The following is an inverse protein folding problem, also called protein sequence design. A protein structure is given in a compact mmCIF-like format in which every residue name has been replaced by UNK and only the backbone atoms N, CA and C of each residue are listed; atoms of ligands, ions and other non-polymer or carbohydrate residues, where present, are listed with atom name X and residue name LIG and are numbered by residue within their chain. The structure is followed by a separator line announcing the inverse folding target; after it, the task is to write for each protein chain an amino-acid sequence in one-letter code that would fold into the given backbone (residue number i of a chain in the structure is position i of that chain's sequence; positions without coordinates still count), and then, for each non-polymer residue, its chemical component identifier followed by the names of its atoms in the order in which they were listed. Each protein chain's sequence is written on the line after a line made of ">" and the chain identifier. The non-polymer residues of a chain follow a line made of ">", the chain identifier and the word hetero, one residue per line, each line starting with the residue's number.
data_IF_203031961418
#
_entry.id   IF_203031961418
#
_cell.length_a   1.000
_cell.length_b   1.000
_cell.length_c   1.000
_cell.angle_alpha   90.00
_cell.angle_beta   90.00
_cell.angle_gamma   90.00
#
_symmetry.space_group_name_H-M   'P 1'
#
loop_
_entity.id
_entity.type
_entity.pdbx_description
1 polymer ?
#
# COMPACT_ATOMS: atom_id res chain seq x y z
N UNK A 1 4.37 -13.01 13.99
CA UNK A 1 3.71 -12.36 14.36
C UNK A 1 4.41 -10.84 13.42
N UNK A 2 4.00 -9.78 13.04
CA UNK A 2 4.35 -8.71 12.28
C UNK A 2 5.24 -7.37 12.95
N UNK A 3 6.43 -7.98 13.38
CA UNK A 3 6.66 -6.32 14.19
C UNK A 3 6.87 -5.22 12.89
N UNK A 4 5.81 -3.93 13.34
CA UNK A 4 6.34 -3.15 12.56
C UNK A 4 7.65 -2.33 12.48
N UNK A 5 8.36 -2.44 13.54
CA UNK A 5 9.83 -2.18 13.39
C UNK A 5 10.91 -2.87 12.32
N UNK A 6 10.72 -3.98 12.36
CA UNK A 6 11.67 -4.50 11.16
C UNK A 6 11.09 -4.82 9.85
N UNK A 7 11.62 -3.74 9.67
CA UNK A 7 11.38 -2.98 8.00
C UNK A 7 11.80 -3.52 7.08
N UNK A 8 13.03 -3.80 7.04
CA UNK A 8 13.82 -4.73 6.06
C UNK A 8 13.31 -5.91 6.08
N UNK A 9 13.24 -6.75 7.08
CA UNK A 9 12.85 -8.17 6.89
C UNK A 9 11.30 -8.32 6.49
N UNK A 10 10.66 -7.20 6.36
CA UNK A 10 9.27 -6.88 5.30
C UNK A 10 9.22 -7.34 4.45
N UNK A 11 9.93 -7.01 3.64
CA UNK A 11 10.13 -7.25 2.20
C UNK A 11 11.44 -8.33 1.95
N UNK A 12 11.44 -9.08 2.95
CA UNK A 12 12.24 -10.63 2.72
C UNK A 12 11.16 -12.13 3.34
N UNK A 13 10.91 -11.78 4.14
CA UNK A 13 9.80 -12.54 5.01
C UNK A 13 8.50 -13.25 4.78
N UNK A 14 8.05 -13.70 4.17
CA UNK A 14 6.88 -13.83 3.61
C UNK A 14 6.28 -14.92 4.83
N UNK A 15 6.66 -16.15 5.42
CA UNK A 15 6.60 -16.34 6.27
C UNK A 15 6.83 -16.76 7.98
N UNK A 16 6.29 -15.86 8.44
CA UNK A 16 6.11 -15.48 9.70
C UNK A 16 5.77 -16.72 11.01
N UNK A 17 6.50 -16.79 11.54
CA UNK A 17 6.30 -17.69 13.03
C UNK A 17 4.63 -17.36 13.75
N UNK A 18 3.82 -18.49 13.63
CA UNK A 18 2.60 -18.25 14.14
C UNK A 18 2.71 -17.77 15.62
N UNK A 19 2.21 -17.26 16.38
CA UNK A 19 2.08 -17.00 17.68
C UNK A 19 0.80 -18.29 18.40
N UNK A 20 1.92 -18.88 19.36
CA UNK A 20 1.30 -19.62 20.03
C UNK A 20 0.13 -19.51 21.10
N UNK A 21 0.76 -18.19 22.08
CA UNK A 21 -0.46 -17.59 23.06
C UNK A 21 -0.66 -16.31 23.24
N UNK A 22 -1.87 -15.91 23.58
CA UNK A 22 -2.26 -14.64 23.71
C UNK A 22 -2.74 -14.27 24.86
N UNK A 23 -1.32 -13.92 25.46
CA UNK A 23 -1.88 -13.80 26.75
C UNK A 23 -1.40 -12.33 26.91
N UNK A 24 -2.12 -11.70 27.88
CA UNK A 24 -2.17 -10.31 28.21
C UNK A 24 -0.99 -9.82 28.96
N UNK A 25 -0.84 -8.47 28.53
CA UNK A 25 0.61 -8.10 28.88
C UNK A 25 1.86 -8.53 27.71
N UNK A 26 1.50 -9.55 27.05
CA UNK A 26 2.70 -9.80 25.94
C UNK A 26 2.68 -7.98 24.72
N UNK A 27 3.37 -8.13 24.03
CA UNK A 27 3.67 -7.08 22.92
C UNK A 27 2.33 -7.24 22.00
N UNK A 28 1.67 -6.25 22.02
CA UNK A 28 0.06 -5.95 21.46
C UNK A 28 -0.87 -7.22 21.78
N UNK A 29 -0.86 -7.52 22.87
CA UNK A 29 -1.42 -8.02 24.14
C UNK A 29 -2.38 -7.75 25.43
N UNK A 30 -2.97 -6.62 24.77
CA UNK A 30 -3.98 -5.80 26.48
C UNK A 30 -4.85 -6.45 26.86
N UNK A 31 -5.30 -7.05 26.24
CA UNK A 31 -6.89 -7.89 27.07
C UNK A 31 -6.92 -9.18 26.51
N UNK A 32 -7.80 -10.33 27.13
CA UNK A 32 -8.01 -11.56 27.04
C UNK A 32 -8.59 -11.37 25.45
N UNK A 33 -8.54 -12.19 24.60
CA UNK A 33 -9.54 -12.46 23.22
C UNK A 33 -10.93 -12.71 23.90
N UNK A 34 -11.71 -11.52 23.31
CA UNK A 34 -13.55 -12.09 23.59
C UNK A 34 -13.72 -13.39 22.51
N UNK A 35 -13.18 -13.46 21.35
CA UNK A 35 -13.71 -14.38 20.14
C UNK A 35 -12.32 -15.05 19.92
N UNK A 36 -12.76 -16.72 19.74
CA UNK A 36 -11.97 -17.34 19.53
C UNK A 36 -11.50 -17.22 18.07
N UNK A 37 -10.00 -16.67 17.85
CA UNK A 37 -9.06 -16.77 16.84
C UNK A 37 -9.59 -17.33 15.78
N UNK A 38 -10.10 -18.41 15.48
CA UNK A 38 -11.10 -18.74 14.56
C UNK A 38 -11.81 -18.38 13.58
N UNK A 39 -12.71 -17.85 14.62
CA UNK A 39 -13.95 -16.92 14.46
C UNK A 39 -13.97 -15.31 14.11
N UNK A 40 -12.51 -15.25 14.01
CA UNK A 40 -11.80 -13.39 13.47
C UNK A 40 -12.12 -13.45 11.77
N UNK A 41 -13.61 -12.93 11.55
CA UNK A 41 -13.25 -12.67 9.86
C UNK A 41 -12.70 -11.36 9.38
N UNK A 42 -11.72 -10.58 9.11
CA UNK A 42 -11.25 -9.93 8.61
C UNK A 42 -12.06 -9.39 7.04
N UNK A 43 -12.48 -7.86 7.91
CA UNK A 43 -13.43 -7.29 6.57
C UNK A 43 -12.84 -7.10 5.06
N UNK A 44 -13.37 -6.49 4.32
CA UNK A 44 -12.47 -6.46 2.80
C UNK A 44 -11.93 -4.92 3.13
N UNK A 45 -10.32 -5.50 3.34
CA UNK A 45 -9.53 -4.09 3.13
C UNK A 45 -9.60 -3.43 1.89
N UNK A 46 -9.23 -1.85 2.48
CA UNK A 46 -9.51 -0.83 1.24
C UNK A 46 -7.95 -1.11 0.92
N UNK A 47 -7.36 -2.17 0.24
CA UNK A 47 -6.11 -2.55 -0.51
C UNK A 47 -5.60 -0.97 -1.08
N UNK A 48 -6.70 -0.79 -2.43
CA UNK A 48 -6.12 0.20 -3.20
C UNK A 48 -5.54 1.52 -2.66
N UNK A 49 -6.37 2.06 -1.51
CA UNK A 49 -6.26 3.42 -0.90
C UNK A 49 -4.89 3.25 -0.10
N UNK A 50 -4.30 2.12 0.37
CA UNK A 50 -3.58 1.85 1.43
C UNK A 50 -1.97 1.58 0.13
N UNK A 51 -2.36 1.50 -1.05
CA UNK A 51 -1.45 1.25 -1.88
C UNK A 51 -0.60 2.56 -2.33
N UNK A 52 -1.87 3.38 -2.55
CA UNK A 52 -1.86 4.70 -2.80
C UNK A 52 -1.00 5.30 -2.15
N UNK A 53 -1.65 5.44 -0.44
CA UNK A 53 -1.28 5.79 0.66
C UNK A 53 0.52 5.84 0.49
N UNK A 54 1.00 4.49 0.53
CA UNK A 54 2.55 4.16 0.53
C UNK A 54 3.21 4.71 -0.61
N UNK A 55 2.42 4.64 -1.71
CA UNK A 55 3.10 4.89 -3.12
C UNK A 55 3.54 6.57 -2.31
N UNK A 56 2.09 7.67 -2.22
CA UNK A 56 2.47 9.22 -2.18
C UNK A 56 3.00 9.27 -1.08
N UNK A 57 3.25 8.66 0.18
CA UNK A 57 4.07 8.43 1.34
C UNK A 57 5.69 8.44 0.89
N UNK A 58 5.91 7.63 0.09
CA UNK A 58 7.73 7.50 -0.71
C UNK A 58 7.86 8.54 -1.72
N UNK A 59 6.53 9.55 -2.33
CA UNK A 59 7.68 10.56 -2.89
C UNK A 59 8.42 11.78 -1.83
N UNK A 60 9.26 12.35 -2.77
CA UNK A 60 10.06 13.67 -2.36
C UNK A 60 8.83 14.62 -2.19
N UNK A 61 8.65 15.55 -1.53
CA UNK A 61 7.82 16.95 -1.41
C UNK A 61 8.52 17.60 -2.12
N UNK A 62 9.46 17.77 -2.37
CA UNK A 62 10.14 19.03 -3.17
C UNK A 62 10.21 18.08 -4.91
N UNK A 63 9.94 17.02 -5.16
CA UNK A 63 9.71 16.32 -6.47
C UNK A 63 8.69 16.96 -7.25
N UNK A 64 8.78 16.64 -8.28
CA UNK A 64 7.62 17.60 -9.26
C UNK A 64 6.22 16.81 -9.14
N UNK A 65 6.51 15.19 -8.72
CA UNK A 65 5.01 14.21 -8.46
C UNK A 65 4.48 14.78 -7.75
N UNK A 66 5.11 14.96 -6.48
CA UNK A 66 4.25 15.98 -5.24
C UNK A 66 3.73 16.98 -4.88
N UNK A 67 4.87 17.44 -6.25
CA UNK A 67 3.94 19.55 -6.45
C UNK A 67 2.85 19.34 -7.22
N UNK A 68 3.22 18.43 -8.55
CA UNK A 68 1.72 18.03 -9.25
C UNK A 68 0.35 17.57 -8.28
N UNK A 69 0.50 16.58 -7.64
CA UNK A 69 -0.50 16.42 -6.47
C UNK A 69 -0.88 17.51 -5.96
N UNK A 70 -0.37 18.10 -5.05
CA UNK A 70 -0.52 19.62 -4.40
C UNK A 70 -1.34 20.49 -5.46
N UNK A 71 -1.23 20.74 -7.03
CA UNK A 71 -1.61 21.40 -8.12
C UNK A 71 -3.13 21.12 -8.55
N UNK A 72 -3.02 19.82 -8.02
CA UNK A 72 -3.92 19.09 -8.95
C UNK A 72 -5.18 18.73 -8.10
N UNK A 73 -4.85 18.75 -6.36
CA UNK A 73 -6.04 19.07 -5.70
C UNK A 73 -5.64 20.41 -4.18
N UNK A 74 -6.12 21.48 -4.84
CA UNK A 74 -5.68 22.02 -3.80
C UNK A 74 -6.67 22.23 -3.04
N UNK A 75 -7.57 21.86 -3.27
CA UNK A 75 -8.75 21.45 -1.83
C UNK A 75 -8.47 20.99 -1.04
N UNK A 76 -7.47 19.83 -1.15
CA UNK A 76 -6.67 19.05 0.46
C UNK A 76 -5.42 19.78 0.90
N UNK A 77 -5.57 19.71 2.17
CA UNK A 77 -4.60 20.11 3.38
C UNK A 77 -3.42 19.49 3.02
N UNK A 78 -2.36 20.00 2.80
CA UNK A 78 -0.77 19.46 2.41
C UNK A 78 -0.63 18.24 3.57
N UNK A 79 -0.97 18.57 4.88
CA UNK A 79 -1.08 17.37 5.57
C UNK A 79 -1.10 16.18 5.52
N UNK A 80 -2.49 16.28 4.49
CA UNK A 80 -3.81 15.19 4.25
C UNK A 80 -2.43 14.26 2.99
N UNK A 81 -2.08 15.66 2.25
CA UNK A 81 -1.03 14.76 1.16
C UNK A 81 -0.34 14.04 1.55
N UNK A 82 0.58 14.83 2.67
CA UNK A 82 1.81 14.33 2.99
C UNK A 82 1.54 12.80 3.56
N UNK A 83 0.48 12.58 4.32
CA UNK A 83 -0.20 11.59 4.86
C UNK A 83 -0.66 11.11 3.81
N UNK A 84 -0.84 10.43 2.83
CA UNK A 84 -0.84 10.38 1.17
C UNK A 84 -2.45 9.56 1.52
N UNK A 85 -3.67 10.95 2.31
CA UNK A 85 -4.62 10.39 2.44
C UNK A 85 -5.40 10.95 0.85
N UNK A 86 -5.59 9.97 0.27
CA UNK A 86 -6.95 9.91 -1.10
C UNK A 86 -8.09 8.90 -0.84
N UNK A 87 -9.18 9.59 -1.41
CA UNK A 87 -10.06 8.67 -2.16
C UNK A 87 -10.29 7.76 -2.83
N UNK A 88 -11.15 7.30 -3.55
CA UNK A 88 -11.26 6.97 -4.62
C UNK A 88 -11.30 7.43 -5.72
N UNK A 89 -12.32 8.48 -5.60
CA UNK A 89 -12.40 9.38 -6.87
C UNK A 89 -11.33 10.16 -7.60
N UNK A 90 -10.20 10.64 -6.63
CA UNK A 90 -9.11 11.18 -6.72
C UNK A 90 -7.96 10.63 -7.13
N UNK A 91 -8.01 8.86 -6.65
CA UNK A 91 -7.01 8.35 -7.39
C UNK A 91 -7.55 7.82 -8.54
N UNK A 92 -8.95 7.92 -9.17
CA UNK A 92 -9.51 7.40 -10.52
C UNK A 92 -9.10 8.65 -11.12
N UNK A 93 -9.15 9.84 -11.07
CA UNK A 93 -8.74 11.15 -11.77
C UNK A 93 -7.41 10.64 -12.11
N UNK A 94 -6.46 10.50 -10.91
CA UNK A 94 -4.86 10.24 -11.44
C UNK A 94 -4.37 9.23 -12.06
N UNK A 95 -5.03 8.09 -12.01
CA UNK A 95 -4.93 7.22 -13.09
C UNK A 95 -5.34 7.46 -14.60
N UNK A 96 -6.33 8.36 -14.96
CA UNK A 96 -6.60 8.89 -16.11
C UNK A 96 -5.40 9.98 -16.49
N UNK A 97 -4.93 11.14 -15.88
CA UNK A 97 -4.16 11.78 -15.83
C UNK A 97 -2.70 11.19 -16.32
N UNK A 98 -2.94 11.45 -17.80
CA UNK A 98 -1.57 11.70 -18.28
C UNK A 98 -0.27 12.25 -18.22
N UNK A 99 -0.62 13.47 -17.91
CA UNK A 99 0.52 14.58 -17.04
C UNK A 99 1.34 14.34 -15.95
N UNK A 100 0.30 13.49 -15.00
CA UNK A 100 0.98 13.35 -14.03
C UNK A 100 2.30 12.15 -14.01
N UNK A 101 1.92 11.12 -15.50
CA UNK A 101 3.44 10.47 -15.30
C UNK A 101 4.10 11.35 -16.09
N UNK A 102 3.95 12.14 -16.69
CA UNK A 102 5.42 12.92 -17.44
C UNK A 102 5.90 13.73 -16.03
N UNK A 103 5.60 13.62 -15.05
CA UNK A 103 6.03 14.25 -13.51
C UNK A 103 6.83 13.62 -12.71
N UNK A 104 6.90 12.41 -13.76
CA UNK A 104 7.92 11.18 -12.47
C UNK A 104 9.00 10.68 -12.81
N UNK A 105 9.75 10.50 -11.44
CA UNK A 105 11.35 9.70 -12.51
C UNK A 105 11.19 8.71 -12.56
N UNK A 106 11.71 7.91 -13.51
CA UNK A 106 11.89 6.17 -13.86
C UNK A 106 11.24 5.56 -12.96
N UNK A 107 11.98 5.27 -11.56
CA UNK A 107 11.99 5.05 -10.26
C UNK A 107 10.03 5.13 -9.82
N UNK A 108 9.58 6.37 -9.87
CA UNK A 108 8.55 6.43 -9.22
C UNK A 108 7.47 5.94 -10.26
N UNK A 109 7.94 5.84 -11.99
CA UNK A 109 6.99 5.72 -13.19
C UNK A 109 6.69 4.22 -12.88
N UNK A 110 7.71 3.95 -12.68
CA UNK A 110 7.78 1.82 -12.57
C UNK A 110 6.76 1.38 -11.35
N UNK A 111 6.79 2.24 -10.48
CA UNK A 111 6.11 1.79 -8.87
C UNK A 111 4.21 1.98 -9.46
N UNK A 112 4.15 3.39 -9.89
CA UNK A 112 3.17 3.62 -10.49
C UNK A 112 2.13 2.74 -11.51
N UNK A 113 3.11 2.67 -12.52
CA UNK A 113 2.32 1.61 -13.43
C UNK A 113 2.02 0.15 -13.16
N UNK A 114 2.91 -0.22 -11.64
CA UNK A 114 2.63 -1.79 -11.55
C UNK A 114 1.52 -1.13 -10.56
N UNK A 115 1.20 -0.30 -9.96
CA UNK A 115 0.13 0.34 -9.09
C UNK A 115 -1.46 0.41 -10.25
N UNK A 116 -1.40 1.01 -11.19
CA UNK A 116 -2.03 0.81 -12.37
C UNK A 116 -2.45 -0.80 -13.02
N UNK A 117 -1.38 -1.31 -13.08
CA UNK A 117 -1.67 -2.88 -13.52
C UNK A 117 -2.61 -4.02 -12.34
N UNK A 118 -2.41 -3.43 -10.97
CA UNK A 118 -2.91 -4.28 -9.84
C UNK A 118 -4.65 -3.41 -10.02
N UNK A 119 -4.86 -2.22 -10.01
CA UNK A 119 -6.02 -1.49 -10.15
C UNK A 119 -6.59 -2.15 -11.40
N UNK A 120 -6.24 -2.19 -12.39
CA UNK A 120 -6.78 -2.89 -13.79
C UNK A 120 -7.42 -4.33 -13.76
N UNK A 121 -6.01 -5.06 -12.91
CA UNK A 121 -6.10 -6.77 -13.12
C UNK A 121 -6.71 -7.28 -11.91
N UNK A 122 -6.11 -6.97 -11.00
CA UNK A 122 -6.35 -7.34 -9.95
C UNK A 122 -7.62 -6.64 -9.11
N UNK A 123 -8.13 -5.74 -8.91
CA UNK A 123 -9.66 -4.90 -8.17
C UNK A 123 -9.97 -4.92 -9.61
N UNK A 124 -10.19 -5.08 -10.97
CA UNK A 124 -11.54 -5.14 -11.91
C UNK A 124 -12.19 -5.96 -11.56
N UNK A 125 -13.17 -5.96 -12.77
CA UNK A 125 -14.01 -6.83 -12.97
C UNK A 125 -14.67 -8.09 -13.00
N UNK A 126 -12.89 -8.50 -13.73
CA UNK A 126 -12.10 -10.05 -13.94
C UNK A 126 -10.97 -9.94 -13.56
N UNK A 127 -10.67 -11.13 -13.06
CA UNK A 127 -9.22 -11.23 -12.19
C UNK A 127 -8.23 -11.88 -13.37
N UNK A 128 -7.54 -11.16 -13.79
CA UNK A 128 -6.32 -11.67 -14.83
C UNK A 128 -5.32 -13.36 -14.23
N UNK A 129 -5.57 -13.87 -14.98
CA UNK A 129 -4.62 -15.22 -14.75
C UNK A 129 -3.30 -15.03 -14.15
N UNK A 130 -2.90 -13.88 -14.56
CA UNK A 130 -1.33 -13.90 -14.07
C UNK A 130 -1.30 -12.79 -13.09
N UNK A 131 -2.31 -12.71 -12.47
CA UNK A 131 -2.30 -11.81 -11.34
C UNK A 131 -1.02 -12.04 -9.98
N UNK A 132 -0.58 -13.30 -10.09
CA UNK A 132 0.67 -13.41 -8.95
C UNK A 132 1.89 -12.54 -9.41
N UNK A 133 2.08 -12.76 -11.18
CA UNK A 133 3.30 -11.76 -11.59
C UNK A 133 3.04 -10.56 -11.82
N UNK A 134 1.59 -9.55 -11.49
CA UNK A 134 1.37 -8.24 -11.44
C UNK A 134 1.68 -7.84 -9.89
N UNK A 135 1.09 -9.02 -9.15
CA UNK A 135 1.32 -8.83 -7.97
C UNK A 135 3.10 -8.70 -7.54
N UNK A 136 3.72 -9.53 -7.33
CA UNK A 136 5.01 -9.64 -7.41
C UNK A 136 5.84 -8.24 -8.19
N UNK A 137 5.69 -7.76 -9.40
CA UNK A 137 5.99 -6.67 -9.63
C UNK A 137 5.70 -5.47 -9.56
N UNK A 138 4.20 -4.96 -8.08
CA UNK A 138 4.16 -4.35 -7.59
C UNK A 138 4.91 -4.11 -6.26
N UNK A 139 5.10 -5.43 -5.72
CA UNK A 139 5.96 -5.42 -4.83
C UNK A 139 7.31 -5.18 -4.92
N UNK A 140 7.95 -5.64 -5.97
CA UNK A 140 9.38 -5.52 -6.24
C UNK A 140 9.61 -3.32 -6.76
N UNK A 141 8.52 -3.43 -7.15
CA UNK A 141 8.50 -1.85 -7.44
C UNK A 141 8.41 -0.50 -6.67
N UNK A 142 7.44 -1.41 -5.52
CA UNK A 142 7.40 -0.19 -4.02
C UNK A 142 8.15 -0.60 -3.32
N UNK A 143 9.41 -1.72 -3.29
CA UNK A 143 10.35 -2.03 -2.19
C UNK A 143 11.84 -1.15 -3.17
N UNK A 144 11.89 -0.95 -4.49
CA UNK A 144 12.74 -0.20 -5.05
C UNK A 144 12.18 1.26 -5.03
N UNK A 145 11.31 1.48 -4.57
CA UNK A 145 10.64 3.32 -4.67
C UNK A 145 11.15 3.41 -3.22
N UNK A 146 11.30 2.79 -1.98
CA UNK A 146 11.47 3.10 -0.68
C UNK A 146 10.13 3.03 -0.21
N UNK A 147 9.12 2.62 -0.25
CA UNK A 147 8.00 2.37 -0.10
C UNK A 147 8.05 1.37 1.55
N UNK A 148 7.11 1.89 2.59
CA UNK A 148 7.11 0.70 3.60
C UNK A 148 5.89 -0.43 3.53
N UNK A 149 6.43 -1.45 3.57
CA UNK A 149 5.36 -2.63 3.30
C UNK A 149 3.93 -2.36 4.65
N UNK A 150 3.08 -2.72 4.03
CA UNK A 150 2.06 -2.44 4.79
C UNK A 150 1.02 -3.94 5.27
N UNK A 151 0.87 -3.96 6.41
CA UNK A 151 0.52 -5.74 7.01
C UNK A 151 -0.57 -5.91 5.83
N UNK A 152 -1.47 -4.89 5.50
CA UNK A 152 -2.23 -5.50 4.46
C UNK A 152 -1.84 -6.20 2.59
N UNK A 153 -0.88 -5.58 2.35
CA UNK A 153 0.12 -5.70 1.25
C UNK A 153 0.89 -7.05 1.77
N UNK A 154 1.35 -7.65 2.54
CA UNK A 154 1.95 -8.51 3.28
C UNK A 154 0.69 -10.05 3.57
N UNK A 155 -0.57 -9.42 3.72
CA UNK A 155 -1.51 -10.41 3.63
C UNK A 155 -1.59 -10.88 1.95
N UNK A 156 -0.99 -10.04 0.93
CA UNK A 156 -1.79 -10.27 -0.45
C UNK A 156 0.17 -11.42 -0.90
N UNK A 157 0.95 -11.30 -0.41
CA UNK A 157 2.16 -11.63 -0.72
C UNK A 157 1.58 -13.25 -0.25
#
# INVERSE_FOLDING_TARGET
>A
MWDSRARQKHWMQSNWPPRSDLKPGDPNILRQPLVDRKNIIFPPLPIKLVLMKQFVTALSIEGDSFKYLISAFPSLLFGKMKAGVSDGSQILQLVKNVHFIGTMTELQKNAWLAFINIVKYFFGNTRAQNYTEILHKLLESYKMLGCHMSIKLHFLH
#
